data_IF_238704863135
#
_entry.id   IF_238704863135
#
_cell.length_a   1.000
_cell.length_b   1.000
_cell.length_c   1.000
_cell.angle_alpha   90.00
_cell.angle_beta   90.00
_cell.angle_gamma   90.00
#
_symmetry.space_group_name_H-M   'P 1'
#
loop_
_entity.id
_entity.type
_entity.pdbx_description
1 polymer ?
#
# COMPACT_ATOMS: atom_id res chain seq x y z
N UNK A 1 -32.02 -13.13 48.19
CA UNK A 1 -32.21 -12.77 47.12
C UNK A 1 -31.91 -11.91 46.53
N UNK A 2 -32.93 -10.52 46.91
CA UNK A 2 -32.55 -9.05 46.51
C UNK A 2 -31.07 -8.70 46.38
N UNK A 3 -30.09 -8.60 47.52
CA UNK A 3 -28.93 -8.51 47.32
C UNK A 3 -27.74 -9.03 46.13
N UNK A 4 -27.99 -10.59 46.30
CA UNK A 4 -27.37 -11.04 44.97
C UNK A 4 -27.95 -10.67 43.49
N UNK A 5 -28.76 -9.82 43.34
CA UNK A 5 -29.62 -9.20 42.21
C UNK A 5 -28.71 -7.91 42.62
N UNK A 6 -28.77 -6.95 43.32
CA UNK A 6 -28.22 -5.83 43.05
C UNK A 6 -26.93 -5.78 42.88
N UNK A 7 -26.13 -6.76 43.09
CA UNK A 7 -24.45 -7.19 42.95
C UNK A 7 -24.11 -7.46 41.50
N UNK A 8 -25.13 -8.11 40.89
CA UNK A 8 -25.08 -8.94 39.66
C UNK A 8 -25.21 -7.37 38.71
N UNK A 9 -26.08 -6.66 39.05
CA UNK A 9 -26.44 -5.65 37.85
C UNK A 9 -25.49 -4.16 38.04
N UNK A 10 -24.74 -4.44 39.45
CA UNK A 10 -23.56 -3.13 39.51
C UNK A 10 -22.60 -3.89 38.95
N UNK A 11 -22.13 -4.96 38.81
CA UNK A 11 -21.26 -5.68 38.40
C UNK A 11 -21.34 -5.82 36.66
N UNK A 12 -22.51 -5.90 35.89
CA UNK A 12 -23.06 -5.57 34.70
C UNK A 12 -22.62 -4.13 34.45
N UNK A 13 -22.97 -3.16 35.17
CA UNK A 13 -22.74 -1.78 34.98
C UNK A 13 -21.49 -1.11 34.70
N UNK A 14 -20.62 -1.71 35.71
CA UNK A 14 -19.16 -1.43 35.71
C UNK A 14 -18.50 -2.03 34.57
N UNK A 15 -18.95 -3.35 34.01
CA UNK A 15 -18.14 -4.36 33.04
C UNK A 15 -18.71 -3.32 31.40
N UNK A 16 -20.08 -2.64 31.72
CA UNK A 16 -20.32 -1.43 30.43
C UNK A 16 -19.35 -0.25 30.13
N UNK A 17 -19.24 0.11 31.52
CA UNK A 17 -18.20 1.41 31.76
C UNK A 17 -17.25 0.66 31.16
N UNK A 18 -16.21 0.28 31.45
CA UNK A 18 -15.33 -0.48 31.43
C UNK A 18 -14.98 -0.85 29.76
N UNK A 19 -16.01 -1.57 28.90
CA UNK A 19 -15.76 -1.46 27.98
C UNK A 19 -16.03 -0.31 26.91
N UNK A 20 -16.77 1.10 27.38
CA UNK A 20 -17.04 1.75 26.41
C UNK A 20 -15.57 2.81 26.59
N UNK A 21 -14.71 2.71 27.35
CA UNK A 21 -13.26 3.55 27.45
C UNK A 21 -12.37 2.26 26.73
N UNK A 22 -12.24 1.52 25.86
CA UNK A 22 -11.52 0.98 25.12
C UNK A 22 -12.30 1.73 23.48
N UNK A 23 -11.56 3.09 23.12
CA UNK A 23 -11.50 4.39 22.55
C UNK A 23 -10.78 3.17 21.16
N UNK A 24 -11.72 2.93 20.33
CA UNK A 24 -11.63 2.68 18.69
C UNK A 24 -10.43 3.71 17.97
N UNK A 25 -9.01 3.26 18.46
CA UNK A 25 -7.63 4.38 17.91
C UNK A 25 -8.29 3.89 16.18
N UNK A 26 -8.38 3.93 15.38
CA UNK A 26 -8.41 3.85 13.91
C UNK A 26 -7.18 4.46 13.34
N UNK A 27 -6.06 3.23 12.96
CA UNK A 27 -4.47 3.74 12.80
C UNK A 27 -4.93 4.81 11.99
N UNK A 28 -3.92 5.65 11.93
CA UNK A 28 -3.90 6.77 11.23
C UNK A 28 -3.48 6.35 10.14
N UNK A 29 -4.25 6.41 8.67
CA UNK A 29 -3.93 5.91 7.56
C UNK A 29 -2.21 7.10 7.20
N UNK A 30 -1.37 6.61 6.86
CA UNK A 30 0.31 6.74 6.43
C UNK A 30 -0.30 8.10 5.52
N UNK A 31 0.11 9.16 4.76
CA UNK A 31 -0.37 9.37 3.95
C UNK A 31 1.04 10.72 3.86
N UNK A 32 1.13 10.42 2.28
CA UNK A 32 2.10 11.28 1.76
C UNK A 32 2.36 12.58 2.03
N UNK A 33 3.36 13.24 2.14
CA UNK A 33 3.57 14.88 2.64
C UNK A 33 2.69 15.62 1.28
N UNK A 34 2.34 17.08 1.52
CA UNK A 34 1.90 17.83 0.78
C UNK A 34 2.73 18.44 0.24
N UNK A 35 2.80 17.97 -1.45
CA UNK A 35 4.01 18.63 -2.16
C UNK A 35 3.62 19.07 -3.26
N UNK A 36 4.43 19.82 -4.32
CA UNK A 36 4.01 20.31 -5.17
C UNK A 36 3.72 19.00 -6.13
N UNK A 37 2.63 18.29 -6.71
CA UNK A 37 2.18 17.22 -7.09
C UNK A 37 2.38 17.24 -8.98
N UNK A 38 2.40 18.57 -8.97
CA UNK A 38 2.91 18.87 -10.80
C UNK A 38 4.62 18.06 -10.85
N UNK A 39 5.41 18.13 -10.06
CA UNK A 39 6.70 17.22 -9.71
C UNK A 39 6.56 16.27 -9.97
N UNK A 40 7.58 15.10 -11.12
CA UNK A 40 7.00 13.90 -10.94
C UNK A 40 8.28 13.49 -9.75
N UNK A 41 7.65 12.21 -9.29
CA UNK A 41 8.07 10.96 -7.90
C UNK A 41 9.36 11.43 -8.08
N UNK A 42 10.18 11.07 -9.18
CA UNK A 42 11.38 10.94 -9.19
C UNK A 42 12.74 12.01 -9.09
N UNK A 43 11.86 13.31 -9.46
CA UNK A 43 12.76 14.45 -8.56
C UNK A 43 12.96 14.39 -7.34
N UNK A 44 12.09 14.05 -5.95
CA UNK A 44 12.59 14.05 -4.54
C UNK A 44 13.09 12.79 -4.44
N UNK A 45 12.58 11.71 -5.11
CA UNK A 45 13.05 10.38 -4.60
C UNK A 45 13.85 9.60 -5.08
N UNK A 46 14.85 10.28 -6.15
CA UNK A 46 16.34 10.28 -6.23
C UNK A 46 16.97 10.74 -5.17
N UNK A 47 16.87 11.39 -4.36
CA UNK A 47 17.66 11.93 -3.00
C UNK A 47 17.28 11.60 -2.20
N UNK A 48 15.47 10.92 -1.77
CA UNK A 48 15.10 10.32 -0.63
C UNK A 48 15.10 9.15 -0.57
N UNK A 49 15.10 8.26 -1.61
CA UNK A 49 15.09 6.53 -1.88
C UNK A 49 16.12 6.50 -2.93
N UNK A 50 17.59 6.88 -2.59
CA UNK A 50 18.30 6.79 -3.87
C UNK A 50 18.39 5.23 -4.28
N UNK A 51 18.59 4.22 -3.72
CA UNK A 51 18.66 2.73 -3.89
C UNK A 51 17.73 1.92 -4.62
N UNK A 52 16.22 3.02 -4.54
CA UNK A 52 14.82 2.09 -4.98
C UNK A 52 15.21 2.96 -6.65
N UNK A 53 15.25 4.53 -6.40
CA UNK A 53 15.34 5.19 -7.60
C UNK A 53 16.75 4.15 -8.15
N UNK A 54 17.89 4.26 -7.72
CA UNK A 54 18.26 3.46 -8.96
C UNK A 54 17.92 1.98 -9.62
N UNK A 55 17.96 1.21 -8.34
CA UNK A 55 16.99 -0.22 -8.84
C UNK A 55 15.63 0.37 -10.00
N UNK A 56 15.17 1.30 -10.13
CA UNK A 56 13.99 1.74 -11.55
C UNK A 56 14.80 2.17 -12.42
N UNK A 57 15.99 3.34 -12.19
CA UNK A 57 16.58 3.53 -13.33
C UNK A 57 17.36 3.14 -13.94
N UNK A 58 17.90 1.57 -13.36
CA UNK A 58 18.52 0.37 -14.16
C UNK A 58 17.50 -0.28 -14.62
N UNK A 59 16.39 -0.16 -14.32
CA UNK A 59 15.37 -1.57 -15.19
C UNK A 59 15.13 -0.98 -16.60
N UNK A 60 14.48 -2.12 -17.33
CA UNK A 60 13.86 -1.02 -18.68
C UNK A 60 13.22 -0.53 -18.79
N UNK A 61 12.18 -0.58 -17.75
CA UNK A 61 11.41 0.84 -17.72
C UNK A 61 11.90 1.78 -16.92
N UNK A 62 12.75 2.06 -16.11
CA UNK A 62 13.18 2.98 -15.83
C UNK A 62 14.12 4.01 -17.22
N UNK A 63 14.95 3.11 -18.30
CA UNK A 63 15.53 3.06 -19.22
C UNK A 63 14.71 3.49 -19.96
N UNK A 64 13.82 3.40 -20.26
CA UNK A 64 12.56 4.12 -21.08
C UNK A 64 11.60 5.13 -20.65
N UNK A 65 12.19 5.35 -19.09
CA UNK A 65 11.51 6.84 -18.28
C UNK A 65 10.04 6.49 -18.25
N UNK A 66 9.37 5.59 -17.94
CA UNK A 66 8.27 5.36 -17.42
C UNK A 66 8.01 5.51 -15.81
N UNK A 67 7.58 6.73 -15.58
CA UNK A 67 7.15 6.82 -14.52
C UNK A 67 6.69 6.19 -13.47
N UNK A 68 6.67 6.74 -12.18
CA UNK A 68 6.86 5.62 -11.22
C UNK A 68 5.27 5.43 -10.76
N UNK A 69 4.22 6.44 -11.06
CA UNK A 69 3.04 6.11 -10.86
C UNK A 69 2.29 5.12 -11.79
N UNK A 70 2.82 4.87 -12.95
CA UNK A 70 2.39 4.05 -13.74
C UNK A 70 2.32 2.53 -13.15
N UNK A 71 2.83 2.32 -12.21
CA UNK A 71 3.12 0.79 -11.51
C UNK A 71 3.20 1.07 -10.07
N UNK A 72 3.00 2.60 -9.62
CA UNK A 72 2.70 2.67 -8.09
C UNK A 72 1.54 4.01 -7.70
N UNK A 73 0.80 4.13 -8.41
CA UNK A 73 -0.22 5.27 -8.14
C UNK A 73 0.36 6.86 -8.46
N UNK A 74 -0.66 7.23 -7.82
CA UNK A 74 -0.21 8.87 -8.03
C UNK A 74 0.29 9.05 -6.61
N UNK A 75 -0.10 8.62 -5.64
CA UNK A 75 -0.12 8.90 -4.20
C UNK A 75 -0.54 10.02 -3.86
N UNK A 76 -1.23 10.30 -3.78
CA UNK A 76 -2.54 11.10 -3.26
C UNK A 76 -3.86 10.33 -3.16
N UNK A 77 -4.19 9.72 -4.06
CA UNK A 77 -5.75 8.77 -3.91
C UNK A 77 -5.23 7.72 -4.04
N UNK A 78 -4.49 6.81 -5.04
CA UNK A 78 -3.97 5.74 -5.31
C UNK A 78 -2.04 5.45 -5.10
N UNK A 79 -2.06 4.51 -4.49
CA UNK A 79 -0.90 3.83 -3.62
C UNK A 79 -1.18 2.47 -3.82
N UNK A 80 0.12 2.03 -4.59
CA UNK A 80 0.40 0.46 -4.40
C UNK A 80 1.73 -0.01 -4.11
N UNK A 81 2.18 -0.20 -3.01
CA UNK A 81 3.90 -0.90 -2.55
C UNK A 81 4.08 -1.96 -3.65
N UNK A 82 3.61 -2.41 -4.00
CA UNK A 82 4.26 -2.99 -5.31
C UNK A 82 3.13 -2.74 -6.62
N UNK A 83 3.67 -2.94 -7.84
CA UNK A 83 2.83 -3.13 -9.34
C UNK A 83 2.22 -4.18 -9.06
N UNK A 84 0.98 -4.13 -9.85
CA UNK A 84 -0.29 -5.53 -9.84
C UNK A 84 0.15 -5.78 -11.54
N UNK A 85 -0.38 -7.02 -12.06
CA UNK A 85 -0.41 -8.05 -12.76
C UNK A 85 -1.02 -6.69 -13.98
N UNK A 86 -2.47 -6.25 -13.34
CA UNK A 86 -3.46 -5.63 -14.49
C UNK A 86 -2.16 -4.32 -15.38
N UNK A 87 -1.68 -3.46 -14.43
CA UNK A 87 -0.85 -2.39 -14.46
C UNK A 87 0.30 -2.82 -15.66
N UNK A 88 1.01 -3.99 -15.27
CA UNK A 88 2.04 -4.84 -16.35
C UNK A 88 0.73 -4.82 -18.12
N UNK A 89 -0.40 -5.48 -17.64
CA UNK A 89 -1.06 -6.11 -18.98
C UNK A 89 -1.92 -4.63 -19.84
N UNK A 90 -2.01 -3.70 -18.77
CA UNK A 90 -1.83 -2.55 -19.69
C UNK A 90 -1.39 -2.15 -20.71
N UNK A 91 0.43 -2.63 -20.68
CA UNK A 91 1.20 -2.47 -21.93
C UNK A 91 2.13 -3.82 -22.51
N UNK A 92 1.78 -5.09 -21.61
CA UNK A 92 1.87 -6.11 -21.68
C UNK A 92 0.70 -7.28 -22.40
N UNK A 93 -0.19 -6.68 -22.94
CA UNK A 93 -1.61 -7.56 -23.02
C UNK A 93 -1.12 -8.70 -24.30
N UNK A 94 -0.25 -8.62 -25.10
CA UNK A 94 0.10 -10.14 -25.84
C UNK A 94 0.88 -11.02 -24.80
N UNK A 95 1.09 -10.70 -23.82
CA UNK A 95 1.67 -11.75 -22.40
C UNK A 95 0.91 -12.44 -21.87
N UNK A 96 -0.71 -11.93 -21.53
CA UNK A 96 -1.65 -12.37 -21.12
C UNK A 96 -1.92 -13.65 -21.23
N UNK A 97 -2.45 -14.17 -22.63
CA UNK A 97 -2.39 -15.65 -23.09
C UNK A 97 -0.88 -16.43 -22.66
N UNK A 98 0.12 -16.24 -23.00
CA UNK A 98 1.39 -17.13 -22.08
C UNK A 98 1.24 -17.07 -20.36
N UNK A 99 1.01 -15.86 -19.57
CA UNK A 99 0.46 -15.92 -18.13
C UNK A 99 -0.28 -16.99 -17.99
N UNK A 100 -1.58 -17.17 -18.38
CA UNK A 100 -2.56 -17.57 -18.73
C UNK A 100 -2.60 -19.31 -18.43
N UNK A 101 -1.19 -19.88 -19.14
CA UNK A 101 -0.68 -20.72 -19.32
C UNK A 101 0.56 -21.32 -18.71
N UNK A 102 1.25 -20.90 -17.38
CA UNK A 102 1.99 -21.04 -17.12
C UNK A 102 1.08 -21.01 -15.24
N UNK A 103 2.36 -21.42 -14.80
CA UNK A 103 2.43 -21.69 -13.42
C UNK A 103 2.67 -20.73 -12.50
N UNK A 104 2.65 -19.50 -12.95
CA UNK A 104 3.16 -18.26 -12.26
C UNK A 104 2.29 -17.68 -11.79
N UNK A 105 2.11 -17.11 -10.38
CA UNK A 105 1.11 -16.40 -9.84
C UNK A 105 0.76 -15.02 -10.11
N UNK A 106 2.02 -14.47 -9.99
CA UNK A 106 2.07 -13.05 -10.55
C UNK A 106 3.09 -12.94 -11.44
N UNK A 107 3.37 -11.58 -12.26
CA UNK A 107 4.21 -11.23 -13.28
C UNK A 107 5.69 -11.26 -12.60
N UNK A 108 5.64 -11.19 -11.24
CA UNK A 108 6.91 -10.98 -10.38
C UNK A 108 7.05 -12.26 -9.91
N UNK A 109 6.54 -13.58 -9.86
CA UNK A 109 7.12 -15.17 -10.41
C UNK A 109 8.26 -14.91 -10.86
N UNK A 110 8.40 -14.27 -11.79
CA UNK A 110 10.03 -14.50 -12.78
C UNK A 110 10.83 -13.18 -12.44
N UNK A 111 9.37 -12.18 -12.79
CA UNK A 111 10.83 -10.52 -12.92
C UNK A 111 11.08 -10.07 -11.56
N UNK A 112 12.17 -9.88 -11.44
CA UNK A 112 12.20 -9.19 -10.52
C UNK A 112 11.92 -7.36 -10.42
N UNK A 113 10.97 -7.29 -9.29
CA UNK A 113 10.82 -6.06 -9.20
C UNK A 113 11.24 -5.01 -7.94
N UNK A 114 10.84 -4.02 -7.62
CA UNK A 114 11.09 -2.82 -6.52
C UNK A 114 9.71 -2.92 -5.44
N UNK A 115 10.05 -2.54 -4.54
CA UNK A 115 9.01 -2.18 -3.41
C UNK A 115 8.92 -0.40 -2.98
N UNK A 116 7.82 0.22 -2.86
CA UNK A 116 7.70 1.94 -2.37
C UNK A 116 7.35 1.40 -1.27
N UNK A 117 7.49 1.99 -0.04
CA UNK A 117 6.62 2.42 0.97
C UNK A 117 6.32 3.42 1.10
N UNK A 118 4.88 3.81 1.63
CA UNK A 118 4.13 4.81 1.89
C UNK A 118 4.11 5.31 2.45
N UNK A 119 4.67 7.10 3.19
CA UNK A 119 5.13 7.87 3.62
C UNK A 119 4.19 7.44 4.85
N UNK A 120 4.85 7.08 6.37
CA UNK A 120 3.84 7.04 7.21
C UNK A 120 3.46 8.56 8.01
#
# INVERSE_FOLDING_TARGET
>A
MKSKIYLLTTFFAVAMLVYGFVGNSAPKKDKHPDVDWTIGCAECHEEMTPEVFKDWKESKHGDMNFGCYICHGDGQETFYKKGKDDQCLGCHAAQEVNFKKSVAKTCFTCHKGHTLKFHN
#
